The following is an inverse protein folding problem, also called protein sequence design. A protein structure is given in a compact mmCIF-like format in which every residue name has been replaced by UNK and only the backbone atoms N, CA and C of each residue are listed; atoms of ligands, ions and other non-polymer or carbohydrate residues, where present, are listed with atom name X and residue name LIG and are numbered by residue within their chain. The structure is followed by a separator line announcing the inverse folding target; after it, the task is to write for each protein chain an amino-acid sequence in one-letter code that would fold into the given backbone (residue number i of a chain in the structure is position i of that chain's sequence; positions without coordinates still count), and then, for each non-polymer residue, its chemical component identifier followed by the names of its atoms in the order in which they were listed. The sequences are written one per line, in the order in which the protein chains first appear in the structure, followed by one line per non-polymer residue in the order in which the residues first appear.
data_IF_686916028414
#
_entry.id   IF_686916028414
#
_cell.length_a   1.000
_cell.length_b   1.000
_cell.length_c   1.000
_cell.angle_alpha   90.00
_cell.angle_beta   90.00
_cell.angle_gamma   90.00
#
_symmetry.space_group_name_H-M   'P 1'
#
loop_
_entity.id
_entity.type
_entity.pdbx_description
1 polymer ?
#
# COMPACT_ATOMS: atom_id res chain seq x y z
N UNK A 1 -16.61 -1.91 0.53
CA UNK A 1 -14.79 -2.81 0.39
C UNK A 1 -14.94 -3.50 -0.96
N UNK A 2 -15.60 -5.16 -0.99
CA UNK A 2 -15.48 -5.70 -2.58
C UNK A 2 -15.74 -4.75 -3.21
N UNK A 3 -16.60 -3.64 -3.53
CA UNK A 3 -16.12 -3.06 -4.99
C UNK A 3 -14.75 -2.08 -4.96
N UNK A 4 -13.62 -2.03 -4.18
CA UNK A 4 -12.42 -1.58 -4.04
C UNK A 4 -11.80 -2.65 -4.76
N UNK A 5 -12.23 -3.52 -4.45
CA UNK A 5 -11.36 -5.07 -4.87
C UNK A 5 -11.67 -5.32 -6.41
N UNK A 6 -12.77 -5.10 -6.88
CA UNK A 6 -13.85 -5.28 -7.72
C UNK A 6 -13.12 -4.29 -9.00
N UNK A 7 -12.84 -3.64 -8.71
CA UNK A 7 -12.56 -1.80 -9.94
C UNK A 7 -10.61 -1.68 -9.88
N UNK A 8 -10.23 -2.24 -8.53
CA UNK A 8 -8.75 -2.30 -8.56
C UNK A 8 -7.77 -2.98 -9.45
N UNK A 9 -7.27 -3.02 -10.66
CA UNK A 9 -6.44 -3.72 -11.08
C UNK A 9 -5.38 -4.88 -10.71
N UNK A 10 -4.48 -4.42 -9.50
CA UNK A 10 -3.53 -4.69 -9.03
C UNK A 10 -3.68 -5.51 -8.07
N UNK A 11 -4.92 -5.39 -7.26
CA UNK A 11 -5.87 -5.88 -6.12
C UNK A 11 -6.64 -6.55 -6.09
N UNK A 12 -7.09 -7.36 -7.42
CA UNK A 12 -8.66 -7.80 -7.93
C UNK A 12 -8.68 -9.26 -7.33
N UNK A 13 -10.35 -9.60 -7.14
CA UNK A 13 -10.74 -10.92 -6.55
C UNK A 13 -9.98 -11.92 -6.38
N UNK A 14 -8.89 -12.19 -7.18
CA UNK A 14 -7.89 -13.62 -6.94
C UNK A 14 -7.02 -12.93 -5.39
N UNK A 15 -6.72 -12.44 -5.65
CA UNK A 15 -5.68 -11.45 -4.32
C UNK A 15 -6.55 -11.47 -3.03
N UNK A 16 -7.92 -11.79 -3.07
CA UNK A 16 -9.18 -11.40 -2.02
C UNK A 16 -9.41 -12.67 -1.86
N UNK A 17 -9.44 -13.91 -2.57
CA UNK A 17 -10.22 -15.32 -2.43
C UNK A 17 -8.40 -15.86 -2.12
N UNK A 18 -7.66 -15.68 -2.27
CA UNK A 18 -6.08 -16.40 -1.99
C UNK A 18 -5.60 -15.46 -0.34
N UNK A 19 -6.55 -14.81 -0.21
CA UNK A 19 -6.10 -14.23 1.30
C UNK A 19 -7.69 -13.23 2.23
N UNK A 20 -8.15 -14.23 1.97
CA UNK A 20 -9.80 -13.27 2.92
C UNK A 20 -9.86 -12.45 3.91
N UNK A 21 -8.55 -12.17 4.87
CA UNK A 21 -8.07 -12.01 5.88
C UNK A 21 -7.98 -10.25 5.69
N UNK A 22 -7.59 -9.92 4.49
CA UNK A 22 -7.84 -8.54 3.88
C UNK A 22 -8.63 -7.85 4.35
N UNK A 23 -9.76 -8.96 4.12
CA UNK A 23 -11.17 -8.54 4.64
C UNK A 23 -11.35 -7.49 5.95
N UNK A 24 -10.93 -7.95 7.04
CA UNK A 24 -10.49 -7.75 8.34
C UNK A 24 -10.07 -6.64 8.29
N UNK A 25 -9.09 -6.05 7.24
CA UNK A 25 -8.03 -4.71 7.48
C UNK A 25 -9.26 -3.66 7.04
N UNK A 26 -9.05 -2.62 7.54
CA UNK A 26 -9.62 -1.44 6.77
C UNK A 26 -9.14 -0.87 5.93
N UNK A 27 -9.87 -0.40 4.58
CA UNK A 27 -9.07 0.29 3.32
C UNK A 27 -8.64 1.28 3.56
N UNK A 28 -9.23 2.25 3.82
CA UNK A 28 -8.89 3.60 4.19
C UNK A 28 -7.80 3.70 4.93
N UNK A 29 -7.54 3.29 5.99
CA UNK A 29 -6.91 3.28 7.00
C UNK A 29 -5.34 2.10 7.03
N UNK A 30 -5.45 1.27 6.40
CA UNK A 30 -4.39 0.03 6.22
C UNK A 30 -3.90 0.03 4.90
N UNK A 31 -5.05 -0.84 4.00
CA UNK A 31 -4.53 -1.18 2.91
C UNK A 31 -4.44 0.04 1.73
N UNK A 32 -5.33 0.85 1.69
CA UNK A 32 -5.00 1.90 0.75
C UNK A 32 -3.24 2.83 0.85
N UNK A 33 -3.42 3.39 2.03
CA UNK A 33 -2.27 4.23 2.37
C UNK A 33 -1.13 2.73 2.30
N UNK A 34 -1.07 1.71 2.51
CA UNK A 34 0.17 1.36 2.65
C UNK A 34 0.50 0.68 1.27
N UNK A 35 -0.48 0.21 0.56
CA UNK A 35 -0.50 0.09 -0.78
C UNK A 35 -0.14 1.42 -1.79
N UNK A 36 -0.35 2.33 -1.40
CA UNK A 36 0.03 3.18 -2.23
C UNK A 36 1.58 3.48 -2.16
N UNK A 37 2.18 3.50 -0.85
CA UNK A 37 3.52 3.60 -0.55
C UNK A 37 4.46 2.65 -1.13
N UNK A 38 3.87 1.28 -1.56
CA UNK A 38 4.37 0.12 -2.14
C UNK A 38 4.50 0.51 -3.82
N UNK A 39 3.44 0.89 -4.20
CA UNK A 39 3.13 1.67 -5.47
C UNK A 39 4.09 2.91 -5.94
N UNK A 40 5.15 3.73 -5.29
CA UNK A 40 5.27 5.00 -5.07
C UNK A 40 6.75 4.59 -5.04
N UNK A 41 7.32 3.15 -4.26
CA UNK A 41 8.65 2.46 -3.80
C UNK A 41 8.79 1.49 -5.57
N UNK A 42 7.85 0.84 -6.25
CA UNK A 42 7.98 -0.04 -6.86
C UNK A 42 8.22 1.02 -8.31
N UNK A 43 7.34 2.22 -8.20
CA UNK A 43 8.38 3.02 -9.62
C UNK A 43 8.68 3.57 -9.52
N UNK A 44 9.23 3.96 -8.53
CA UNK A 44 11.16 4.41 -8.30
C UNK A 44 12.22 3.24 -8.41
N UNK A 45 11.62 2.09 -8.46
CA UNK A 45 12.73 1.17 -9.15
C UNK A 45 13.71 0.33 -7.33
N UNK A 46 12.52 0.76 -6.34
CA UNK A 46 13.24 0.93 -4.88
C UNK A 46 12.84 -0.61 -4.37
N UNK A 47 11.65 -1.07 -4.73
CA UNK A 47 10.70 -2.53 -4.47
C UNK A 47 10.93 -3.08 -5.82
N UNK A 48 10.93 -5.03 -5.49
CA UNK A 48 10.61 -5.72 -6.59
C UNK A 48 9.34 -5.75 -6.41
N UNK A 49 8.73 -5.84 -7.76
CA UNK A 49 7.41 -6.30 -7.78
C UNK A 49 6.89 -7.19 -6.81
N UNK A 50 6.98 -8.40 -6.32
CA UNK A 50 7.17 -9.71 -5.74
C UNK A 50 6.77 -8.88 -3.72
N UNK A 51 5.98 -7.64 -3.81
CA UNK A 51 5.55 -7.36 -2.23
C UNK A 51 4.18 -7.77 -2.05
N UNK A 52 4.59 -8.58 -1.01
CA UNK A 52 3.06 -9.40 -0.80
C UNK A 52 2.08 -8.52 -0.45
N UNK A 53 1.00 -7.97 -0.29
CA UNK A 53 -0.05 -6.94 -0.02
C UNK A 53 -0.65 -7.70 1.45
N UNK A 54 -0.98 -9.15 1.74
CA UNK A 54 -0.85 -9.88 2.81
C UNK A 54 0.21 -8.92 3.78
N UNK A 55 1.27 -9.48 3.77
CA UNK A 55 2.55 -9.58 4.41
C UNK A 55 2.80 -7.88 4.99
N UNK A 56 2.25 -7.02 4.24
CA UNK A 56 2.52 -5.38 4.14
C UNK A 56 1.46 -5.05 5.34
N UNK A 57 -0.14 -5.75 4.62
CA UNK A 57 -1.13 -5.45 5.73
C UNK A 57 -1.53 -5.59 7.54
N UNK A 58 -0.15 -7.11 7.45
CA UNK A 58 0.10 -7.57 8.47
C UNK A 58 1.24 -6.87 9.49
N UNK A 59 2.15 -6.26 8.53
CA UNK A 59 2.85 -5.33 10.09
C UNK A 59 2.11 -4.49 10.98
N UNK A 60 2.87 -4.36 11.82
CA UNK A 60 2.30 -3.29 12.86
C UNK A 60 2.61 -2.28 12.49
N UNK A 61 1.89 -0.78 12.64
CA UNK A 61 2.27 0.12 11.96
C UNK A 61 3.63 0.93 11.91
N UNK A 62 3.85 0.84 13.34
CA UNK A 62 5.55 1.66 13.64
C UNK A 62 6.40 0.51 12.87
N UNK A 63 6.08 -0.92 12.33
CA UNK A 63 7.08 -1.30 11.53
C UNK A 63 6.99 -1.39 10.33
N UNK A 64 5.78 -0.84 9.42
CA UNK A 64 5.42 -0.74 8.48
C UNK A 64 6.37 0.60 8.04
N UNK A 65 6.04 1.63 9.01
CA UNK A 65 6.29 3.26 9.12
C UNK A 65 8.26 3.27 8.75
N UNK A 66 8.53 2.61 9.90
CA UNK A 66 10.27 2.14 9.79
C UNK A 66 10.84 1.93 7.75
N UNK A 67 10.10 1.11 7.62
CA UNK A 67 10.50 0.33 7.02
C UNK A 67 10.01 0.68 5.27
N UNK A 68 8.92 1.47 5.61
CA UNK A 68 8.47 1.61 3.94
C UNK A 68 8.64 3.33 3.89
N UNK A 69 7.83 4.01 4.85
CA UNK A 69 7.70 5.20 5.09
C UNK A 69 9.19 6.00 5.12
N UNK A 70 9.86 6.25 6.55
CA UNK A 70 10.45 6.97 6.94
C UNK A 70 11.66 6.66 6.86
N UNK A 71 12.14 5.35 5.85
CA UNK A 71 13.48 5.18 5.33
C UNK A 71 13.66 5.87 4.05
N UNK A 72 12.77 5.79 3.60
CA UNK A 72 12.57 6.37 2.21
C UNK A 72 11.84 7.85 1.64
N UNK A 73 11.48 8.55 2.73
CA UNK A 73 10.88 9.81 2.78
C UNK A 73 11.66 11.16 2.00
N UNK A 74 13.07 11.02 2.87
CA UNK A 74 13.84 12.20 2.49
C UNK A 74 14.58 11.65 0.87
N UNK A 75 14.47 10.69 0.17
CA UNK A 75 14.61 10.18 -1.16
C UNK A 75 13.61 10.29 -2.25
N UNK A 76 12.25 10.02 -1.55
CA UNK A 76 11.07 9.80 -2.43
C UNK A 76 9.90 10.19 -1.38
N UNK A 77 9.94 11.82 -1.31
CA UNK A 77 8.98 12.23 -0.56
C UNK A 77 7.67 11.76 -0.96
N UNK A 78 7.28 11.86 -2.00
CA UNK A 78 5.99 10.72 -2.33
C UNK A 78 5.50 9.95 -1.47
N UNK A 79 6.53 9.24 -0.91
CA UNK A 79 6.36 7.91 0.19
C UNK A 79 4.88 8.47 1.70
N UNK A 80 5.53 9.33 1.74
CA UNK A 80 4.58 10.02 2.71
C UNK A 80 3.35 10.74 2.45
N UNK A 81 3.03 11.40 1.86
CA UNK A 81 2.25 11.90 0.62
C UNK A 81 1.54 10.68 0.87
N UNK A 82 1.64 9.49 -0.11
CA UNK A 82 1.15 8.16 -0.15
C UNK A 82 0.52 7.80 0.91
N UNK A 83 1.33 7.68 1.83
CA UNK A 83 0.63 7.13 3.63
C UNK A 83 -0.52 7.87 4.41
N UNK A 84 -0.28 9.25 3.66
CA UNK A 84 -1.41 10.47 4.09
C UNK A 84 -2.36 10.44 4.22
N UNK A 85 -2.54 9.28 2.21
CA UNK A 85 -3.75 9.69 1.65
C UNK A 85 -3.89 10.76 1.19
N UNK A 86 -2.89 11.81 1.31
CA UNK A 86 -2.80 12.96 -0.06
C UNK A 86 -2.44 12.69 -1.38
N UNK A 87 -3.29 12.13 -2.43
CA UNK A 87 -3.06 12.33 -3.43
C UNK A 87 -2.81 13.54 -4.27
N UNK A 88 -1.23 13.81 -4.52
CA UNK A 88 -1.25 15.07 -5.53
C UNK A 88 -2.17 15.06 -6.71
N UNK A 89 -3.44 15.66 -6.92
CA UNK A 89 -3.49 16.36 -7.72
C UNK A 89 -2.82 17.05 -8.11
N UNK A 90 -2.28 16.29 -9.32
CA UNK A 90 -1.50 16.88 -10.22
C UNK A 90 -2.66 17.23 -11.02
N UNK A 91 -2.47 18.39 -12.32
CA UNK A 91 -3.66 19.49 -12.23
C UNK A 91 -4.07 18.90 -13.67
#
# INVERSE_FOLDING_TARGET
MMDFFLKEPELGLPVVVNWPHLLAHSLEKIIIPRWSVIRVLTSHGILNKDVNLYTICKLKVEKFLERYVIKYQEKVPQVLQAYQGKTVCED
#
